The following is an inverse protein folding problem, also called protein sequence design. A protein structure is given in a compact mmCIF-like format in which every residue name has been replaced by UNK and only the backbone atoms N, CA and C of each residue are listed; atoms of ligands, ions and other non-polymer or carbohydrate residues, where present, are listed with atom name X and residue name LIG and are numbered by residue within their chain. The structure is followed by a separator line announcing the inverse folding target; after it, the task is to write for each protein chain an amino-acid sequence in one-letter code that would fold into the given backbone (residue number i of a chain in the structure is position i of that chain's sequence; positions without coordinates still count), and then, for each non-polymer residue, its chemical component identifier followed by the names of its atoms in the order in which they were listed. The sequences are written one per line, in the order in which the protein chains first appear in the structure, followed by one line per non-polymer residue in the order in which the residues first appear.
data_IF_618432000898
#
_entry.id   IF_618432000898
#
_cell.length_a   1.000
_cell.length_b   1.000
_cell.length_c   1.000
_cell.angle_alpha   90.00
_cell.angle_beta   90.00
_cell.angle_gamma   90.00
#
_symmetry.space_group_name_H-M   'P 1'
#
loop_
_entity.id
_entity.type
_entity.pdbx_description
1 polymer ?
#
# COMPACT_ATOMS: atom_id res chain seq x y z
N UNK A 1 29.52 -12.23 -4.69
CA UNK A 1 28.43 -11.24 -5.03
C UNK A 1 27.65 -11.19 -4.92
N UNK A 2 26.09 -10.94 -4.13
CA UNK A 2 25.24 -11.39 -3.77
C UNK A 2 24.39 -10.74 -4.77
N UNK A 3 23.51 -10.76 -6.16
CA UNK A 3 22.72 -10.21 -6.10
C UNK A 3 21.41 -10.75 -6.54
N UNK A 4 20.72 -10.61 -5.04
CA UNK A 4 19.79 -10.70 -4.70
C UNK A 4 18.65 -9.71 -4.39
N UNK A 5 17.43 -9.00 -5.54
CA UNK A 5 17.18 -8.41 -5.55
C UNK A 5 15.98 -9.08 -6.63
N UNK A 6 15.72 -10.23 -6.77
CA UNK A 6 14.41 -10.46 -7.09
C UNK A 6 13.25 -9.71 -5.82
N UNK A 7 13.18 -7.81 -6.11
CA UNK A 7 12.01 -7.86 -5.88
C UNK A 7 10.94 -8.26 -6.10
N UNK A 8 9.70 -9.33 -5.93
CA UNK A 8 8.77 -10.01 -6.69
C UNK A 8 8.14 -8.73 -7.45
N UNK A 9 7.96 -8.75 -8.70
CA UNK A 9 7.43 -8.14 -9.59
C UNK A 9 5.95 -7.50 -9.83
N UNK A 10 5.89 -7.43 -8.63
CA UNK A 10 4.31 -7.23 -8.14
C UNK A 10 4.10 -5.77 -8.45
N UNK A 11 3.41 -5.22 -9.22
CA UNK A 11 3.21 -3.68 -9.38
C UNK A 11 2.80 -2.89 -7.99
N UNK A 12 3.41 -2.01 -8.16
CA UNK A 12 2.95 -1.23 -7.06
C UNK A 12 1.00 -0.84 -6.24
N UNK A 13 0.54 -1.02 -7.59
CA UNK A 13 -0.83 -0.56 -7.27
C UNK A 13 -1.29 -1.92 -6.26
N UNK A 14 -0.52 -3.20 -6.45
CA UNK A 14 -0.91 -4.14 -5.60
C UNK A 14 -0.07 -4.78 -4.85
N UNK A 15 0.99 -4.16 -4.21
CA UNK A 15 1.67 -4.11 -2.90
C UNK A 15 0.64 -2.88 -2.08
N UNK A 16 0.59 -2.04 -2.46
CA UNK A 16 -0.43 -0.23 -1.52
C UNK A 16 -1.51 -1.53 -1.20
N UNK A 17 -2.59 -2.14 -2.18
CA UNK A 17 -3.95 -2.74 -2.16
C UNK A 17 -3.51 -4.00 -1.26
N UNK A 18 -2.54 -4.71 -0.89
CA UNK A 18 -2.28 -5.95 0.31
C UNK A 18 -2.13 -5.36 1.37
N UNK A 19 -1.07 -4.16 1.22
CA UNK A 19 -0.92 -3.07 2.81
C UNK A 19 -1.86 -2.76 3.38
N UNK A 20 -3.14 -2.12 2.25
CA UNK A 20 -4.10 -1.08 2.95
C UNK A 20 -5.23 -2.38 3.45
N UNK A 21 -5.63 -3.68 3.02
CA UNK A 21 -6.37 -4.18 3.61
C UNK A 21 -5.87 -4.75 4.64
N UNK A 22 -4.62 -5.47 4.75
CA UNK A 22 -3.84 -5.71 6.03
C UNK A 22 -4.39 -4.61 7.48
N UNK A 23 -4.06 -3.59 6.81
CA UNK A 23 -3.70 -3.02 8.26
C UNK A 23 -5.17 -2.53 8.47
N UNK A 24 -5.96 -1.97 7.53
CA UNK A 24 -7.45 -1.92 7.76
C UNK A 24 -8.18 -2.90 8.50
N UNK A 25 -7.55 -4.13 8.13
CA UNK A 25 -8.79 -5.42 8.62
C UNK A 25 -7.79 -5.46 10.46
N UNK A 26 -6.70 -4.97 10.54
CA UNK A 26 -6.19 -5.29 11.89
C UNK A 26 -6.51 -4.17 12.56
N UNK A 27 -6.15 -2.89 12.64
CA UNK A 27 -6.74 -1.97 13.23
C UNK A 27 -7.59 -0.83 13.03
N UNK A 28 -8.36 -0.80 11.63
CA UNK A 28 -9.58 -0.17 10.89
C UNK A 28 -9.20 1.03 10.22
N UNK A 29 -9.60 1.21 9.18
CA UNK A 29 -9.61 2.56 8.58
C UNK A 29 -8.92 3.90 9.13
N UNK A 30 -9.42 4.27 10.31
CA UNK A 30 -9.19 5.48 11.14
C UNK A 30 -7.70 5.73 11.80
N UNK A 31 -7.49 4.45 12.04
CA UNK A 31 -6.10 4.22 13.42
C UNK A 31 -5.49 4.05 12.20
N UNK A 32 -5.61 4.13 10.69
CA UNK A 32 -4.60 3.58 9.17
C UNK A 32 -4.01 4.48 9.29
N UNK A 33 -2.68 4.86 8.91
CA UNK A 33 -1.99 6.32 8.30
C UNK A 33 -1.34 6.24 6.74
N UNK A 34 -1.79 6.80 6.18
CA UNK A 34 -1.19 6.76 4.72
C UNK A 34 0.45 6.06 4.60
N UNK A 35 1.12 7.09 6.31
CA UNK A 35 2.30 6.60 5.74
C UNK A 35 2.79 4.97 6.52
N UNK A 36 2.03 4.40 6.96
CA UNK A 36 2.26 2.91 7.39
C UNK A 36 1.82 2.59 6.55
N UNK A 37 0.84 2.79 5.41
CA UNK A 37 0.50 1.70 4.48
C UNK A 37 2.00 1.81 3.41
N UNK A 38 2.27 2.97 3.13
CA UNK A 38 3.58 3.07 2.40
C UNK A 38 4.87 2.35 2.75
N UNK A 39 5.04 2.50 3.82
CA UNK A 39 6.44 1.56 4.55
C UNK A 39 5.62 0.24 4.63
N UNK A 40 4.66 -0.34 4.96
CA UNK A 40 4.28 -1.73 4.44
C UNK A 40 4.09 -1.95 3.58
N UNK A 41 3.99 -1.43 2.36
CA UNK A 41 3.89 -1.79 0.79
C UNK A 41 5.59 -1.42 0.50
N UNK A 42 6.52 -0.90 1.09
CA UNK A 42 7.59 -0.46 0.26
C UNK A 42 7.83 0.33 -0.74
N UNK A 43 7.03 1.92 -0.36
CA UNK A 43 6.72 2.51 -1.83
C UNK A 43 7.03 4.36 -0.83
N UNK A 44 6.66 4.75 -1.61
CA UNK A 44 6.41 6.57 -1.21
C UNK A 44 5.19 6.55 -1.07
N UNK A 45 5.13 7.83 -0.07
CA UNK A 45 3.73 8.40 -0.62
C UNK A 45 3.28 9.30 -1.63
N UNK A 46 4.38 9.61 -2.17
CA UNK A 46 4.37 10.17 -3.69
C UNK A 46 3.83 9.15 -4.77
N UNK A 47 3.96 7.70 -4.67
CA UNK A 47 4.02 6.54 -5.44
C UNK A 47 1.77 6.49 -5.01
N UNK A 48 1.88 6.43 -3.90
CA UNK A 48 0.52 6.33 -3.05
C UNK A 48 -0.37 7.44 -3.98
N UNK A 49 0.25 8.38 -3.67
CA UNK A 49 -1.27 9.85 -4.41
C UNK A 49 -1.06 9.23 -5.84
N UNK A 50 0.37 9.25 -6.60
CA UNK A 50 0.02 8.89 -7.89
C UNK A 50 -1.08 7.96 -8.35
N UNK A 51 -1.36 6.79 -7.64
CA UNK A 51 -2.25 5.68 -8.14
C UNK A 51 -3.40 5.56 -7.76
N UNK A 52 -3.77 6.20 -6.31
CA UNK A 52 -5.12 6.26 -5.29
C UNK A 52 -5.93 7.36 -5.39
N UNK A 53 -4.79 8.65 -5.42
CA UNK A 53 -5.29 10.55 -5.20
C UNK A 53 -5.37 10.40 -3.44
N UNK A 54 -5.62 9.21 -2.44
CA UNK A 54 -5.82 9.92 -1.13
C UNK A 54 -6.20 8.48 -0.50
N UNK A 55 -6.11 8.35 0.90
CA UNK A 55 -6.55 7.21 1.66
C UNK A 55 -7.71 6.41 1.64
N UNK A 56 -8.96 7.11 1.43
CA UNK A 56 -10.13 7.06 0.96
C UNK A 56 -10.65 6.07 0.13
N UNK A 57 -9.67 6.82 -1.56
CA UNK A 57 -9.97 6.16 -3.12
C UNK A 57 -9.23 4.84 -2.47
N UNK A 58 -7.83 4.80 -2.03
CA UNK A 58 -7.51 3.34 -1.78
C UNK A 58 -8.47 2.51 -0.72
N UNK A 59 -9.04 2.94 -0.27
CA UNK A 59 -10.09 2.12 0.70
C UNK A 59 -11.33 1.50 -0.36
N UNK A 60 -11.99 2.69 -1.12
CA UNK A 60 -12.94 2.49 -1.86
C UNK A 60 -12.55 1.01 -2.43
N UNK A 61 -11.20 1.03 -3.75
CA UNK A 61 -10.27 0.30 -4.25
C UNK A 61 -10.25 -1.42 -3.45
N UNK A 62 -10.09 -0.99 -2.17
CA UNK A 62 -9.82 -2.53 -1.53
C UNK A 62 -11.20 -3.16 -1.11
N UNK A 63 -12.44 -2.40 -1.73
CA UNK A 63 -13.76 -2.91 -1.59
C UNK A 63 -14.51 -3.41 -3.05
N UNK A 64 -13.62 -2.52 -3.75
CA UNK A 64 -14.27 -3.23 -5.32
C UNK A 64 -14.06 -4.09 -5.53
#
# INVERSE_FOLDING_TARGET
MARTTEGDGTPVPQRLLAAATRLFAEQGYDRTSVQEIVEAAGVTKGALYHYFGSKEDLLQEVYA
#
